data_IF_877678782674
#
_entry.id   IF_877678782674
#
_cell.length_a   1.000
_cell.length_b   1.000
_cell.length_c   1.000
_cell.angle_alpha   90.00
_cell.angle_beta   90.00
_cell.angle_gamma   90.00
#
_symmetry.space_group_name_H-M   'P 1'
#
loop_
_entity.id
_entity.type
_entity.pdbx_description
1 polymer ?
#
# COMPACT_ATOMS: atom_id res chain seq x y z
N UNK A 1 0.02 9.89 -9.27
CA UNK A 1 1.11 9.66 -8.85
C UNK A 1 2.29 10.50 -7.89
N UNK A 2 1.86 12.02 -8.40
CA UNK A 2 2.83 12.75 -7.64
C UNK A 2 2.17 13.01 -6.08
N UNK A 3 0.51 12.76 -6.03
CA UNK A 3 -0.11 13.06 -4.58
C UNK A 3 0.76 11.44 -3.27
N UNK A 4 0.63 10.43 -4.23
CA UNK A 4 0.78 9.56 -3.53
C UNK A 4 2.26 9.48 -2.95
N UNK A 5 3.22 10.09 -4.03
CA UNK A 5 5.14 10.32 -3.94
C UNK A 5 5.00 11.01 -2.49
N UNK A 6 4.48 12.63 -2.73
CA UNK A 6 4.46 13.58 -1.58
C UNK A 6 3.82 13.02 -0.06
N UNK A 7 3.01 12.21 0.13
CA UNK A 7 2.17 11.55 0.98
C UNK A 7 2.54 10.34 1.65
N UNK A 8 4.20 9.62 0.87
CA UNK A 8 4.72 8.46 1.11
C UNK A 8 5.83 9.23 1.65
N UNK A 9 6.22 9.98 1.03
CA UNK A 9 7.92 11.53 1.54
C UNK A 9 6.99 11.87 3.26
N UNK A 10 5.99 12.63 3.31
CA UNK A 10 5.55 12.93 3.96
C UNK A 10 5.42 12.09 5.41
N UNK A 11 5.05 10.93 5.21
CA UNK A 11 4.65 10.04 6.00
C UNK A 11 6.08 9.31 6.37
N UNK A 12 6.90 8.96 5.64
CA UNK A 12 8.33 8.46 6.13
C UNK A 12 8.93 9.80 6.52
N UNK A 13 9.15 10.81 6.49
CA UNK A 13 9.70 11.87 7.10
C UNK A 13 8.78 11.76 9.04
N UNK A 14 8.01 11.67 8.94
CA UNK A 14 6.84 11.65 10.21
C UNK A 14 7.66 10.26 10.65
N UNK A 15 7.92 9.47 10.34
CA UNK A 15 7.85 7.79 10.97
C UNK A 15 9.54 7.87 10.95
N UNK A 16 10.20 9.10 11.04
CA UNK A 16 11.50 9.14 12.05
C UNK A 16 11.33 9.24 13.36
N UNK A 17 10.54 10.27 13.53
CA UNK A 17 9.95 10.64 15.16
C UNK A 17 8.81 10.11 15.98
N UNK A 18 7.91 9.32 15.15
CA UNK A 18 6.59 8.48 15.68
C UNK A 18 6.51 7.65 15.24
N UNK A 19 5.93 6.21 15.67
CA UNK A 19 6.40 5.03 15.37
C UNK A 19 5.31 4.95 14.15
N UNK A 20 5.83 4.22 13.03
CA UNK A 20 5.29 4.15 11.64
C UNK A 20 3.97 3.41 11.60
N UNK A 21 3.35 2.51 12.84
CA UNK A 21 2.12 2.00 12.98
C UNK A 21 1.19 3.44 13.28
N UNK A 22 1.38 4.17 14.32
CA UNK A 22 1.06 5.22 14.66
C UNK A 22 0.52 5.94 13.37
N UNK A 23 1.52 6.43 12.79
CA UNK A 23 1.31 7.66 11.52
C UNK A 23 0.38 6.91 10.67
N UNK A 24 0.31 5.44 10.35
CA UNK A 24 -0.43 4.60 9.41
C UNK A 24 -2.06 4.36 10.10
N UNK A 25 -2.22 4.00 11.35
CA UNK A 25 -3.42 4.08 11.84
C UNK A 25 -3.99 5.53 11.74
N UNK A 26 -3.33 7.08 12.33
CA UNK A 26 -4.35 8.05 11.65
C UNK A 26 -4.65 8.45 10.62
N UNK A 27 -3.61 7.86 9.40
CA UNK A 27 -3.87 8.21 8.08
C UNK A 27 -4.94 7.42 7.69
N UNK A 28 -4.78 6.56 7.89
CA UNK A 28 -6.30 5.18 7.74
C UNK A 28 -7.28 5.67 8.28
N UNK A 29 -7.15 6.21 9.35
CA UNK A 29 -8.39 6.75 10.04
C UNK A 29 -8.98 8.09 9.13
N UNK A 30 -8.34 8.89 8.72
CA UNK A 30 -8.53 10.24 7.73
C UNK A 30 -8.96 9.25 6.53
N UNK A 31 -8.25 8.80 6.11
CA UNK A 31 -9.03 7.95 4.65
C UNK A 31 -9.78 7.56 4.81
N UNK A 32 -10.64 6.69 5.61
CA UNK A 32 -11.77 5.61 5.64
C UNK A 32 -12.70 7.31 6.24
N UNK A 33 -12.69 8.14 6.84
CA UNK A 33 -13.68 9.12 6.75
C UNK A 33 -13.70 9.78 5.67
N UNK A 34 -12.71 10.20 5.03
CA UNK A 34 -12.94 11.03 3.72
C UNK A 34 -13.83 9.58 2.59
N UNK A 35 -13.24 8.43 2.96
CA UNK A 35 -14.67 7.57 1.44
C UNK A 35 -15.83 7.33 1.98
N UNK A 36 -16.27 7.58 3.81
CA UNK A 36 -17.47 7.28 4.21
C UNK A 36 -18.19 8.53 3.72
N UNK A 37 -17.31 10.10 3.93
CA UNK A 37 -18.17 10.92 3.32
C UNK A 37 -18.39 11.08 1.81
N UNK A 38 -17.55 10.59 0.89
CA UNK A 38 -17.75 10.26 0.04
C UNK A 38 -18.81 9.22 -0.52
N UNK A 39 -18.66 8.19 -0.20
CA UNK A 39 -20.39 7.27 -0.25
C UNK A 39 -21.77 8.06 -0.41
N UNK A 40 -21.39 9.35 1.48
CA UNK A 40 -22.70 9.47 1.95
C UNK A 40 -23.02 10.16 0.60
N UNK A 41 -21.89 11.04 -0.20
CA UNK A 41 -22.70 12.53 -0.75
C UNK A 41 -22.75 11.60 -2.52
N UNK A 42 -22.34 10.96 -2.88
CA UNK A 42 -22.11 10.09 -4.29
C UNK A 42 -23.41 9.30 -4.43
N UNK A 43 -24.15 8.79 -3.03
CA UNK A 43 -24.96 7.76 -3.12
C UNK A 43 -24.51 6.16 -3.50
N UNK A 44 -23.29 6.05 -3.17
CA UNK A 44 -22.77 5.11 -4.00
C UNK A 44 -22.84 4.01 -2.82
N UNK A 45 -23.78 3.47 -2.29
CA UNK A 45 -23.81 2.59 -1.25
C UNK A 45 -23.91 1.13 -2.17
N UNK A 46 -23.86 0.09 -1.72
CA UNK A 46 -23.64 -0.86 -2.34
C UNK A 46 -24.14 -1.94 -0.77
N UNK A 47 -24.88 -3.33 -0.48
CA UNK A 47 -25.13 -3.67 0.13
C UNK A 47 -23.55 -4.80 0.12
N UNK A 48 -23.25 -5.13 1.55
CA UNK A 48 -22.21 -5.97 1.43
C UNK A 48 -22.74 -7.37 0.74
N UNK A 49 -21.83 -8.31 0.40
CA UNK A 49 -21.87 -9.36 -0.22
C UNK A 49 -20.83 -9.56 0.14
N UNK A 50 -21.02 -11.56 0.71
CA UNK A 50 -19.20 -12.36 0.56
C UNK A 50 -19.39 -12.90 -0.69
N UNK A 51 -19.92 -12.18 -2.02
CA UNK A 51 -18.89 -13.03 -2.94
C UNK A 51 -17.58 -13.09 -3.05
N UNK A 52 -16.95 -13.77 -3.50
CA UNK A 52 -15.78 -14.26 -4.04
C UNK A 52 -15.18 -13.21 -4.99
N UNK A 53 -16.05 -12.16 -5.46
CA UNK A 53 -15.46 -11.25 -6.67
C UNK A 53 -16.17 -10.03 -5.98
N UNK A 54 -16.92 -10.23 -4.72
CA UNK A 54 -17.08 -8.58 -3.90
C UNK A 54 -16.46 -7.70 -3.76
N UNK A 55 -17.24 -6.31 -3.60
CA UNK A 55 -15.85 -5.38 -3.01
C UNK A 55 -15.59 -6.06 -1.48
N UNK A 56 -16.26 -6.19 -1.06
CA UNK A 56 -16.31 -6.69 1.22
C UNK A 56 -14.99 -7.23 1.05
N UNK A 57 -15.30 -8.68 0.25
CA UNK A 57 -13.85 -9.76 0.60
C UNK A 57 -12.43 -9.09 0.11
N UNK A 58 -12.85 -8.77 -1.12
CA UNK A 58 -11.55 -8.59 -2.00
C UNK A 58 -11.01 -6.90 -1.28
N UNK A 59 -11.33 -5.83 -0.76
CA UNK A 59 -11.33 -4.61 -0.20
C UNK A 59 -10.45 -4.64 1.44
N UNK A 60 -11.19 -6.24 2.03
CA UNK A 60 -10.60 -7.36 3.27
C UNK A 60 -9.29 -7.59 2.70
N UNK A 61 -8.74 -8.26 1.90
CA UNK A 61 -7.80 -9.02 1.44
C UNK A 61 -6.68 -7.87 1.24
N UNK A 62 -7.05 -6.89 0.16
CA UNK A 62 -6.66 -5.78 0.09
C UNK A 62 -5.66 -5.23 1.01
N UNK A 63 -6.56 -4.70 2.30
CA UNK A 63 -6.60 -4.06 3.28
C UNK A 63 -5.13 -4.90 4.51
N UNK A 64 -5.81 -6.21 4.57
CA UNK A 64 -4.68 -6.96 5.21
C UNK A 64 -3.20 -7.37 4.45
N UNK A 65 -3.12 -7.50 2.72
CA UNK A 65 -1.99 -7.65 2.40
C UNK A 65 -1.22 -6.12 2.25
N UNK A 66 -2.14 -5.05 2.12
CA UNK A 66 -1.24 -3.79 1.84
C UNK A 66 -0.98 -2.99 2.86
N UNK A 67 -1.27 -3.78 4.03
CA UNK A 67 -0.94 -3.09 6.23
C UNK A 67 0.87 -4.48 5.74
N UNK A 68 0.15 -5.52 5.42
CA UNK A 68 1.55 -6.13 5.74
C UNK A 68 2.84 -5.72 4.94
N UNK A 69 2.60 -5.08 3.15
CA UNK A 69 3.49 -4.86 2.95
C UNK A 69 3.76 -3.18 3.22
N UNK A 70 3.09 -2.55 3.80
CA UNK A 70 3.67 -1.51 4.05
C UNK A 70 4.90 -1.66 5.77
N UNK A 71 4.36 -2.39 6.41
CA UNK A 71 5.35 -3.11 7.60
C UNK A 71 6.89 -3.40 7.32
N UNK A 72 6.33 -4.80 6.00
CA UNK A 72 7.56 -4.73 5.50
C UNK A 72 8.22 -3.85 4.87
N UNK A 73 7.55 -2.90 4.00
CA UNK A 73 8.65 -2.11 3.52
C UNK A 73 9.29 -0.88 4.46
N UNK A 74 8.28 -0.35 5.70
CA UNK A 74 9.00 0.37 6.32
C UNK A 74 10.50 -0.26 7.38
N UNK A 75 9.84 -1.51 7.41
CA UNK A 75 10.86 -2.06 8.07
C UNK A 75 12.10 -2.53 7.19
N UNK A 76 12.05 -2.64 5.86
CA UNK A 76 13.10 -2.46 5.25
C UNK A 76 13.58 -0.90 5.18
N UNK A 77 13.35 -0.10 4.57
CA UNK A 77 13.50 1.39 4.62
C UNK A 77 14.51 1.67 5.85
N UNK A 78 13.97 1.52 7.08
CA UNK A 78 14.58 1.37 8.41
C UNK A 78 16.12 1.35 8.76
N UNK A 79 16.28 0.03 7.76
CA UNK A 79 17.24 -0.65 7.74
C UNK A 79 18.51 0.35 7.39
N UNK A 80 18.41 1.34 6.39
CA UNK A 80 19.22 2.26 5.92
C UNK A 80 19.67 1.97 4.54
N UNK A 81 19.18 0.76 4.04
CA UNK A 81 19.01 0.56 2.67
C UNK A 81 18.04 0.64 1.15
N UNK A 82 17.64 2.07 1.23
CA UNK A 82 16.62 2.63 0.41
C UNK A 82 16.99 2.39 -1.17
N UNK A 83 17.48 2.32 -1.71
CA UNK A 83 18.53 1.72 -3.08
C UNK A 83 18.09 0.45 -2.80
N UNK A 84 18.13 -0.45 -2.48
CA UNK A 84 17.70 -1.66 -2.59
C UNK A 84 16.53 -2.24 -2.14
N UNK A 85 15.30 -1.56 -1.30
CA UNK A 85 14.59 -2.08 -0.63
C UNK A 85 13.14 -0.92 -1.73
N UNK A 86 13.58 -0.14 -1.96
CA UNK A 86 12.51 0.73 -2.64
C UNK A 86 12.37 -0.10 -4.08
N UNK A 87 13.21 -0.17 -5.50
CA UNK A 87 13.56 -0.83 -6.22
C UNK A 87 12.49 -2.43 -6.34
N UNK A 88 12.89 -3.29 -5.35
CA UNK A 88 12.55 -4.57 -5.36
C UNK A 88 10.75 -4.18 -5.03
N UNK A 89 10.61 -3.48 -4.21
CA UNK A 89 9.31 -3.55 -3.54
C UNK A 89 8.30 -3.24 -4.62
N UNK A 90 8.98 -2.21 -5.77
CA UNK A 90 7.91 -1.65 -7.10
C UNK A 90 8.17 -2.46 -7.83
N UNK A 91 8.87 -3.67 -7.63
CA UNK A 91 8.41 -4.84 -8.66
C UNK A 91 6.99 -5.37 -8.41
N UNK A 92 6.31 -4.97 -7.21
CA UNK A 92 4.81 -5.61 -6.69
C UNK A 92 4.02 -5.49 -7.88
N UNK A 93 3.81 -4.68 -9.05
CA UNK A 93 3.49 -4.38 -10.38
C UNK A 93 3.82 -5.75 -11.16
N UNK A 94 4.36 -6.74 -11.00
CA UNK A 94 4.44 -8.15 -11.42
C UNK A 94 3.51 -8.94 -10.90
N UNK A 95 3.25 -8.39 -9.81
CA UNK A 95 2.01 -9.79 -9.06
C UNK A 95 0.50 -9.66 -10.26
N UNK A 96 0.02 -8.25 -9.91
CA UNK A 96 -1.74 -8.00 -10.54
C UNK A 96 -1.61 -8.58 -12.25
N UNK A 97 0.37 -7.92 -12.46
CA UNK A 97 0.15 -8.36 -14.39
C UNK A 97 0.49 -10.21 -14.37
N UNK A 98 0.94 -10.72 -13.90
CA UNK A 98 1.01 -12.38 -13.95
C UNK A 98 -0.50 -12.91 -13.74
N UNK A 99 -1.24 -11.53 -12.56
CA UNK A 99 -2.17 -12.38 -12.59
C UNK A 99 -3.46 -12.48 -14.01
N UNK A 100 -3.51 -10.89 -14.42
CA UNK A 100 -4.14 -11.05 -15.47
C UNK A 100 -3.94 -11.71 -16.47
N UNK A 101 -2.27 -11.96 -16.88
CA UNK A 101 -2.08 -12.47 -17.85
C UNK A 101 -2.33 -14.39 -17.91
N UNK A 102 -2.11 -14.79 -16.85
CA UNK A 102 -2.23 -16.18 -16.43
C UNK A 102 -3.09 -16.56 -16.05
N UNK A 103 -4.02 -15.92 -15.25
CA UNK A 103 -5.56 -16.18 -14.70
C UNK A 103 -6.67 -15.76 -15.48
N UNK A 104 -6.64 -14.61 -15.93
CA UNK A 104 -7.84 -13.62 -16.64
C UNK A 104 -7.22 -13.94 -17.87
N UNK A 105 -6.28 -14.92 -18.69
CA UNK A 105 -5.60 -14.63 -19.86
C UNK A 105 -5.79 -13.47 -21.14
N UNK A 106 -5.25 -12.11 -20.43
CA UNK A 106 -5.40 -10.91 -21.10
C UNK A 106 -4.73 -11.43 -22.08
N UNK A 107 -4.54 -10.32 -22.95
CA UNK A 107 -3.48 -9.87 -23.67
C UNK A 107 -3.02 -8.76 -23.82
N UNK A 108 -2.07 -8.78 -23.21
CA UNK A 108 -0.91 -6.94 -23.30
C UNK A 108 -0.15 -7.05 -24.57
N UNK A 109 -0.67 -5.90 -25.18
CA UNK A 109 -0.06 -4.77 -26.34
C UNK A 109 1.73 -5.21 -26.40
N UNK A 110 2.32 -4.63 -27.69
CA UNK A 110 3.56 -4.70 -27.39
C UNK A 110 4.13 -3.52 -26.49
N UNK A 111 3.71 -2.29 -26.96
CA UNK A 111 3.94 -0.57 -26.16
C UNK A 111 3.80 -1.09 -24.67
N UNK A 112 2.64 -1.88 -24.39
CA UNK A 112 2.70 -2.24 -22.84
C UNK A 112 3.51 -3.04 -22.27
N UNK A 113 4.13 -3.93 -22.92
CA UNK A 113 4.99 -5.34 -22.71
C UNK A 113 6.37 -4.05 -22.71
N UNK A 114 6.93 -3.47 -23.75
CA UNK A 114 7.60 -2.74 -23.67
C UNK A 114 8.29 -1.85 -22.06
N UNK A 115 7.31 -1.41 -21.71
CA UNK A 115 6.96 -0.41 -20.60
C UNK A 115 7.22 -0.88 -19.69
N UNK A 116 6.42 -2.26 -19.27
CA UNK A 116 6.75 -3.25 -18.11
C UNK A 116 8.58 -2.96 -18.39
N UNK A 117 8.95 -4.12 -19.34
CA UNK A 117 10.02 -4.19 -18.74
C UNK A 117 11.23 -2.92 -18.82
N UNK A 118 11.16 -1.64 -19.35
CA UNK A 118 11.69 -0.30 -18.98
C UNK A 118 11.65 0.12 -17.67
N UNK A 119 10.33 -0.31 -17.38
CA UNK A 119 9.99 0.03 -15.55
C UNK A 119 11.38 -0.48 -15.02
N UNK A 120 10.72 -2.28 -15.59
CA UNK A 120 11.93 -3.06 -14.62
C UNK A 120 13.45 -2.93 -14.65
N UNK A 121 13.86 -2.85 -15.56
CA UNK A 121 15.09 -2.43 -16.15
C UNK A 121 15.33 -0.61 -15.21
N UNK A 122 14.84 -0.11 -15.21
CA UNK A 122 15.12 1.10 -14.68
C UNK A 122 15.01 1.57 -13.32
N UNK A 123 14.22 0.46 -12.80
CA UNK A 123 14.06 -0.08 -11.06
C UNK A 123 15.25 -0.91 -10.76
N UNK A 124 15.76 -1.06 -11.69
CA UNK A 124 17.57 -1.82 -11.30
C UNK A 124 18.59 -0.98 -11.56
N UNK A 125 18.68 -0.20 -12.65
CA UNK A 125 19.29 1.26 -12.84
C UNK A 125 19.33 1.90 -11.83
N UNK A 126 18.40 2.26 -11.25
CA UNK A 126 18.12 3.35 -9.73
C UNK A 126 19.02 2.60 -8.65
N UNK A 127 19.12 1.31 -8.34
CA UNK A 127 19.39 1.13 -7.23
C UNK A 127 20.75 0.66 -7.16
N UNK A 128 21.24 0.61 -8.82
CA UNK A 128 23.20 0.61 -8.91
C UNK A 128 24.04 0.88 -7.95
N UNK A 129 24.48 1.81 -6.80
CA UNK A 129 25.32 1.98 -6.34
C UNK A 129 25.08 1.17 -5.08
N UNK A 130 24.23 0.58 -4.65
CA UNK A 130 24.23 0.19 -3.23
C UNK A 130 24.07 -1.42 -3.25
N UNK A 131 23.79 -2.10 -4.68
CA UNK A 131 24.04 -3.22 -4.83
C UNK A 131 25.67 -3.72 -4.55
N UNK A 132 26.59 -2.82 -5.15
CA UNK A 132 27.67 -3.24 -5.14
C UNK A 132 28.45 -3.53 -3.94
N UNK A 133 27.77 -3.03 -2.72
CA UNK A 133 28.15 -2.88 -1.14
C UNK A 133 27.93 -4.81 -0.59
N UNK A 134 27.37 -5.28 -1.58
CA UNK A 134 26.74 -6.72 -0.28
C UNK A 134 25.18 -6.27 -0.38
N UNK A 135 24.64 -7.49 -0.41
CA UNK A 135 23.10 -7.44 -0.34
C UNK A 135 22.65 -8.33 0.73
N UNK A 136 22.58 -7.39 1.71
CA UNK A 136 22.16 -8.37 3.15
C UNK A 136 20.79 -8.91 3.18
N UNK A 137 20.67 -10.10 3.76
CA UNK A 137 19.43 -10.95 3.38
C UNK A 137 18.35 -9.93 3.93
N UNK A 138 18.47 -9.47 5.63
CA UNK A 138 17.05 -9.04 6.09
C UNK A 138 16.53 -8.27 5.22
N UNK A 139 17.08 -6.77 4.64
CA UNK A 139 16.38 -5.97 3.59
C UNK A 139 15.65 -6.40 2.55
N UNK A 140 16.74 -7.69 1.91
CA UNK A 140 16.13 -7.93 0.83
C UNK A 140 15.05 -8.65 1.36
N UNK A 141 14.60 -9.50 2.30
CA UNK A 141 13.56 -10.28 2.17
C UNK A 141 12.24 -9.51 2.81
N UNK A 142 12.69 -8.49 3.54
CA UNK A 142 11.23 -7.09 3.62
C UNK A 142 10.85 -6.40 2.25
N UNK A 143 11.63 -6.23 1.35
CA UNK A 143 11.53 -5.76 -0.09
C UNK A 143 10.56 -6.55 -0.69
N UNK A 144 10.95 -7.95 -0.56
CA UNK A 144 10.49 -8.96 -1.28
C UNK A 144 8.61 -9.29 -0.61
N UNK A 145 8.99 -9.04 0.79
CA UNK A 145 7.54 -9.19 1.38
C UNK A 145 6.83 -8.08 1.26
N UNK A 146 7.12 -6.89 1.24
CA UNK A 146 6.79 -5.74 0.55
C UNK A 146 6.10 -5.89 -0.81
N UNK A 147 7.09 -6.04 -1.70
CA UNK A 147 6.35 -6.27 -3.09
C UNK A 147 5.08 -7.17 -3.65
N UNK A 148 5.33 -8.52 -2.60
CA UNK A 148 4.43 -9.39 -2.71
C UNK A 148 2.84 -8.99 -1.65
N UNK A 149 2.81 -7.93 -1.02
CA UNK A 149 1.76 -7.57 -0.40
C UNK A 149 1.30 -6.57 -0.72
N UNK A 150 2.12 -5.29 -1.39
CA UNK A 150 1.46 -4.63 -2.81
C UNK A 150 0.81 -5.39 -4.03
N UNK A 151 1.40 -5.93 -4.29
CA UNK A 151 1.24 -6.99 -5.64
C UNK A 151 -0.41 -7.81 -5.73
N UNK A 152 -0.25 -8.37 -3.92
CA UNK A 152 -1.63 -8.69 -3.73
C UNK A 152 -2.50 -7.55 -3.61
N UNK A 153 -2.17 -6.73 -2.62
CA UNK A 153 -3.25 -5.39 -2.43
C UNK A 153 -3.70 -5.18 -3.91
N UNK A 154 -2.71 -4.94 -5.13
CA UNK A 154 -3.36 -4.40 -6.36
C UNK A 154 -4.37 -5.15 -6.99
N UNK A 155 -3.84 -6.63 -6.33
CA UNK A 155 -4.88 -7.22 -7.76
C UNK A 155 -5.79 -7.40 -6.92
N UNK A 156 -6.38 -7.92 -5.31
CA UNK A 156 -7.09 -7.88 -4.71
C UNK A 156 -8.07 -6.28 -5.01
N UNK A 157 -8.03 -5.40 -5.21
CA UNK A 157 -8.49 -3.86 -5.06
C UNK A 157 -8.93 -4.01 -6.99
N UNK A 158 -7.86 -4.72 -7.89
CA UNK A 158 -9.19 -4.91 -9.24
C UNK A 158 -9.91 -5.32 -9.19
N UNK A 159 -10.06 -6.97 -8.61
CA UNK A 159 -11.45 -7.90 -8.60
C UNK A 159 -12.00 -6.92 -7.49
N UNK A 160 -11.84 -6.54 -6.85
CA UNK A 160 -13.17 -5.78 -5.82
C UNK A 160 -13.42 -4.39 -6.66
N UNK A 161 -13.15 -3.46 -7.36
CA UNK A 161 -13.57 -2.82 -8.13
C UNK A 161 -13.71 -2.66 -9.27
N UNK A 162 -14.32 -4.14 -9.91
CA UNK A 162 -15.28 -4.37 -10.57
C UNK A 162 -16.75 -4.51 -10.34
N UNK A 163 -16.79 -4.67 -8.58
CA UNK A 163 -18.23 -4.31 -8.13
C UNK A 163 -18.51 -2.71 -8.06
N UNK A 164 -17.23 -2.43 -7.12
CA UNK A 164 -17.38 -0.78 -6.87
C UNK A 164 -15.74 -0.21 -6.43
N UNK A 165 -15.14 0.09 -7.19
CA UNK A 165 -14.00 0.97 -6.52
C UNK A 165 -14.20 1.68 -5.63
N UNK A 166 -15.21 2.41 -5.27
CA UNK A 166 -15.07 3.45 -4.09
C UNK A 166 -15.31 2.41 -2.75
N UNK A 167 -16.35 1.41 -2.68
CA UNK A 167 -16.61 0.52 -1.76
C UNK A 167 -15.55 -0.82 -1.05
N UNK A 168 -14.50 -1.18 -2.56
CA UNK A 168 -13.21 -1.43 -2.21
C UNK A 168 -12.67 -0.92 -1.66
N UNK A 169 -12.03 0.23 -2.16
CA UNK A 169 -11.35 0.93 -1.38
C UNK A 169 -12.00 1.52 0.34
N UNK A 170 -12.74 1.74 0.56
CA UNK A 170 -13.22 1.95 1.92
C UNK A 170 -13.23 0.78 2.81
N UNK A 171 -13.52 -0.64 2.25
CA UNK A 171 -13.41 -1.87 2.91
C UNK A 171 -12.09 -1.76 3.45
N UNK A 172 -10.91 -1.82 2.65
CA UNK A 172 -9.46 -1.60 2.21
C UNK A 172 -8.83 -0.58 3.61
N UNK A 173 -9.52 0.66 3.54
CA UNK A 173 -8.90 1.32 4.51
C UNK A 173 -9.93 1.03 5.87
N UNK A 174 -11.14 0.51 5.67
CA UNK A 174 -11.43 0.03 7.50
C UNK A 174 -10.51 -1.52 8.16
N UNK A 175 -10.34 -1.69 7.16
CA UNK A 175 -9.53 -2.88 7.46
C UNK A 175 -7.85 -2.63 8.14
N UNK A 176 -7.50 -1.59 7.43
CA UNK A 176 -5.98 -1.48 7.37
C UNK A 176 -6.01 -0.47 9.12
N UNK A 177 -7.11 0.07 9.05
CA UNK A 177 -7.72 0.94 10.14
C UNK A 177 -7.98 0.24 11.32
N UNK A 178 -8.58 -0.80 11.56
CA UNK A 178 -8.89 -1.87 11.93
C UNK A 178 -8.03 -2.47 12.73
N UNK A 179 -6.99 -3.05 12.19
CA UNK A 179 -5.64 -3.55 12.03
C UNK A 179 -4.74 -2.78 13.40
N UNK A 180 -4.51 -1.83 12.49
CA UNK A 180 -3.70 -0.50 13.76
C UNK A 180 -4.54 0.02 14.64
N UNK A 181 -5.91 -0.50 15.04
CA UNK A 181 -6.29 -0.14 15.99
C UNK A 181 -6.20 -0.92 17.20
N UNK A 182 -6.53 -2.10 16.64
CA UNK A 182 -5.87 -3.70 17.07
C UNK A 182 -4.59 -3.63 17.96
N UNK A 183 -3.36 -3.07 17.07
CA UNK A 183 -2.26 -3.04 17.76
C UNK A 183 -1.98 -2.31 18.35
N UNK A 184 -2.39 -0.98 18.70
CA UNK A 184 -2.78 -0.20 19.69
C UNK A 184 -3.44 -0.01 20.66
N UNK A 185 -4.09 -1.00 20.77
CA UNK A 185 -5.12 -1.68 21.93
C UNK A 185 -3.89 -2.68 22.97
N UNK A 186 -3.34 -3.24 22.34
CA UNK A 186 -1.84 -4.45 22.47
C UNK A 186 -0.82 -3.50 22.79
N UNK A 187 -0.13 -2.62 22.24
CA UNK A 187 0.60 -2.14 22.55
C UNK A 187 0.84 -0.74 23.77
N UNK A 188 -0.36 -0.17 23.70
CA UNK A 188 -0.39 0.73 24.47
C UNK A 188 0.80 2.41 24.30
N UNK A 189 1.16 1.89 23.12
CA UNK A 189 1.51 3.46 22.50
C UNK A 189 1.48 4.16 21.23
N UNK A 190 0.61 5.42 22.37
CA UNK A 190 0.39 6.29 21.35
C UNK A 190 1.83 7.48 20.30
N UNK A 191 2.88 7.33 20.80
CA UNK A 191 3.87 7.65 19.95
C UNK A 191 3.90 9.27 20.11
N UNK A 192 3.75 9.90 21.09
CA UNK A 192 3.67 11.34 20.97
C UNK A 192 3.09 11.92 20.13
N UNK A 193 1.95 11.90 19.17
CA UNK A 193 1.62 12.72 17.99
C UNK A 193 1.23 14.29 18.69
N UNK A 194 1.88 15.15 17.84
CA UNK A 194 1.63 16.33 18.44
C UNK A 194 0.05 16.93 17.50
N UNK A 195 -0.61 18.41 18.08
CA UNK A 195 -1.57 18.55 17.42
C UNK A 195 -1.63 19.51 15.88
N UNK A 196 0.18 19.08 15.79
CA UNK A 196 0.38 20.08 14.86
C UNK A 196 0.74 19.23 13.47
N UNK A 197 0.47 18.11 13.91
CA UNK A 197 0.76 16.96 12.98
C UNK A 197 -0.46 16.35 12.35
N UNK A 198 -1.73 16.59 12.73
CA UNK A 198 -2.67 16.45 12.48
C UNK A 198 -3.20 16.88 11.42
N UNK A 199 -2.84 17.85 10.62
CA UNK A 199 -3.56 18.48 9.36
C UNK A 199 -2.47 17.62 8.26
N UNK A 200 -1.07 17.38 8.81
CA UNK A 200 -0.26 16.80 7.83
C UNK A 200 -0.59 15.39 7.64
N UNK A 201 -1.53 14.86 8.63
CA UNK A 201 -1.95 13.29 8.41
C UNK A 201 -2.79 13.29 8.05
N UNK A 202 -3.73 14.03 8.28
CA UNK A 202 -5.22 14.20 7.78
C UNK A 202 -5.18 14.11 5.91
N UNK A 203 -3.68 14.90 5.63
CA UNK A 203 -3.54 15.45 3.79
C UNK A 203 -2.83 14.02 3.07
N UNK A 204 -2.22 13.09 4.44
CA UNK A 204 -1.77 11.91 3.85
C UNK A 204 -2.81 11.04 3.60
N UNK A 205 -3.73 11.14 4.41
CA UNK A 205 -5.07 10.36 4.48
C UNK A 205 -5.85 10.36 3.16
N UNK A 206 -5.63 11.66 2.65
CA UNK A 206 -7.10 11.56 1.96
C UNK A 206 -6.16 11.74 0.46
N UNK A 207 -5.04 11.74 0.23
CA UNK A 207 -3.98 11.05 -0.83
C UNK A 207 -3.82 10.01 -1.41
#
# INVERSE_FOLDING_TARGET
SLLWGSADYHAGNLSKRLPSMVVLGINQAFGLLFGIVLIAISGGWIAPSMASDGYLVNGALAGACGYTGLLCLYAGLSSGRMGVVSPISSLSVLIPLFFALVIQGDRISTPVMMGIIAAVIGGFLASGPEVTQGLPMRPVLLALGAALGFGSALTFMAIGSQESSLMTMVTMRATTFFVSVGFFVHRKNFGGVSKRDIPLLAAIGVA
#
